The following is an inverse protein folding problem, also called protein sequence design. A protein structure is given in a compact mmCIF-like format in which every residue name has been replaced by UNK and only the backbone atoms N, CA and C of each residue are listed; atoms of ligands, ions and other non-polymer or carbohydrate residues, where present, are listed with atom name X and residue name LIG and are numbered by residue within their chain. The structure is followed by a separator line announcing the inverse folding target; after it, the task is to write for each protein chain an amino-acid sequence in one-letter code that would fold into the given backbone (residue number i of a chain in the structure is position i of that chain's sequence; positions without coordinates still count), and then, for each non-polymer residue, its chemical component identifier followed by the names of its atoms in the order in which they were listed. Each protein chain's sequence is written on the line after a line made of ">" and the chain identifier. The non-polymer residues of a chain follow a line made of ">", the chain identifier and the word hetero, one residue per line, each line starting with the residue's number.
data_IF_423465724235
#
_entry.id   IF_423465724235
#
_cell.length_a   1.000
_cell.length_b   1.000
_cell.length_c   1.000
_cell.angle_alpha   90.00
_cell.angle_beta   90.00
_cell.angle_gamma   90.00
#
_symmetry.space_group_name_H-M   'P 1'
#
loop_
_entity.id
_entity.type
_entity.pdbx_description
1 polymer ?
#
# COMPACT_ATOMS: atom_id res chain seq x y z
N UNK A 1 11.38 -15.86 -10.76
CA UNK A 1 11.28 -16.62 -9.73
C UNK A 1 11.71 -15.73 -8.47
N UNK A 2 10.81 -14.79 -7.70
CA UNK A 2 10.98 -14.21 -6.61
C UNK A 2 11.82 -14.31 -5.42
N UNK A 3 12.72 -13.81 -4.98
CA UNK A 3 13.39 -14.12 -4.18
C UNK A 3 13.00 -14.48 -2.82
N UNK A 4 13.05 -15.24 -2.10
CA UNK A 4 12.90 -15.73 -1.01
C UNK A 4 12.98 -14.70 0.66
N UNK A 5 14.14 -14.23 0.20
CA UNK A 5 14.65 -13.25 1.10
C UNK A 5 15.74 -12.56 0.44
N UNK A 6 16.58 -11.33 1.07
CA UNK A 6 17.59 -10.94 1.07
C UNK A 6 18.84 -11.31 0.46
N UNK A 7 19.34 -12.12 2.20
CA UNK A 7 20.40 -12.23 2.34
C UNK A 7 20.41 -13.91 2.91
N UNK A 8 21.00 -14.69 2.50
CA UNK A 8 21.32 -16.19 2.76
C UNK A 8 21.92 -16.01 4.66
N UNK A 9 20.69 -15.60 5.48
CA UNK A 9 21.33 -15.48 6.61
C UNK A 9 19.76 -15.94 7.35
N UNK A 10 19.78 -15.89 9.03
CA UNK A 10 18.50 -16.46 9.71
C UNK A 10 17.87 -15.17 10.06
N UNK A 11 17.97 -13.92 9.77
CA UNK A 11 17.42 -12.68 10.07
C UNK A 11 15.77 -12.61 9.55
N UNK A 12 15.00 -12.37 10.33
CA UNK A 12 13.75 -12.52 10.38
C UNK A 12 13.54 -10.83 9.38
N UNK A 13 13.53 -11.39 8.49
CA UNK A 13 12.63 -10.20 7.22
C UNK A 13 11.35 -9.95 7.50
N UNK A 14 11.42 -8.18 7.13
CA UNK A 14 9.54 -7.91 6.71
C UNK A 14 9.90 -6.97 5.26
N UNK A 15 8.90 -7.75 4.52
CA UNK A 15 8.72 -6.61 3.06
C UNK A 15 8.00 -5.84 3.16
N UNK A 16 8.22 -4.54 2.91
CA UNK A 16 7.24 -3.43 2.85
C UNK A 16 6.44 -2.51 1.23
N UNK A 17 5.83 -2.50 1.11
CA UNK A 17 5.19 -1.60 -0.22
C UNK A 17 4.09 -1.03 0.39
N UNK A 18 3.77 0.09 -0.94
CA UNK A 18 2.56 1.05 -0.52
C UNK A 18 1.77 0.85 -1.34
N UNK A 19 0.38 1.46 -0.93
CA UNK A 19 -0.70 1.76 -2.41
C UNK A 19 -1.63 3.39 -2.16
N UNK A 20 -1.85 3.71 -3.28
CA UNK A 20 -2.49 4.72 -2.68
C UNK A 20 -1.62 5.78 -2.84
N UNK A 21 -0.29 6.19 -3.41
CA UNK A 21 0.88 7.09 -3.35
C UNK A 21 -0.08 8.25 -3.67
N UNK A 22 -0.79 7.93 -5.59
CA UNK A 22 -1.44 8.44 -6.99
C UNK A 22 -2.37 9.37 -6.30
N UNK A 23 -3.48 8.63 -6.17
CA UNK A 23 -4.85 9.17 -6.19
C UNK A 23 -5.15 10.69 -5.24
N UNK A 24 -5.74 11.43 -5.92
CA UNK A 24 -6.77 12.52 -5.72
C UNK A 24 -7.44 12.65 -4.20
N UNK A 25 -8.01 11.53 -4.18
CA UNK A 25 -8.75 10.97 -3.27
C UNK A 25 -8.75 9.88 -2.31
N UNK A 26 -9.43 9.51 -1.14
CA UNK A 26 -8.82 8.21 -0.23
C UNK A 26 -7.72 8.05 0.23
N UNK A 27 -7.62 7.37 1.49
CA UNK A 27 -6.47 7.22 2.40
C UNK A 27 -4.83 6.71 1.25
N UNK A 28 -3.88 6.39 1.82
CA UNK A 28 -2.94 5.98 1.97
C UNK A 28 -2.77 4.65 2.44
N UNK A 29 -2.68 3.34 2.00
CA UNK A 29 -1.91 2.11 2.56
C UNK A 29 -0.45 1.71 2.38
N UNK A 30 0.05 1.05 3.43
CA UNK A 30 0.96 0.17 3.16
C UNK A 30 1.27 -0.93 3.93
N UNK A 31 0.89 -2.23 3.11
CA UNK A 31 1.25 -3.70 4.14
C UNK A 31 2.83 -3.92 4.30
N UNK A 32 2.73 -4.51 4.95
CA UNK A 32 3.88 -5.39 5.60
C UNK A 32 4.01 -6.88 6.45
N UNK A 33 4.78 -7.64 5.66
CA UNK A 33 4.80 -8.92 5.35
C UNK A 33 5.71 -9.64 5.41
N UNK A 34 5.93 -10.61 6.68
CA UNK A 34 7.13 -11.81 7.66
C UNK A 34 6.82 -12.77 6.41
N UNK A 35 7.55 -13.49 5.26
CA UNK A 35 6.95 -14.52 4.91
C UNK A 35 8.19 -16.08 5.28
N UNK A 36 7.93 -16.77 4.81
CA UNK A 36 8.61 -17.78 5.66
C UNK A 36 9.83 -18.08 4.38
N UNK A 37 11.24 -18.39 4.62
CA UNK A 37 11.82 -18.97 3.96
C UNK A 37 11.73 -20.21 3.90
N UNK A 38 11.74 -20.89 4.66
CA UNK A 38 11.33 -22.55 4.86
C UNK A 38 9.84 -23.08 4.49
N UNK A 39 10.02 -22.80 3.54
CA UNK A 39 7.76 -23.14 2.73
C UNK A 39 7.57 -24.48 2.77
N UNK A 40 6.47 -24.31 3.63
CA UNK A 40 5.70 -25.55 3.26
C UNK A 40 5.21 -25.82 1.45
N UNK A 41 4.72 -26.83 0.94
CA UNK A 41 4.37 -27.34 -0.18
C UNK A 41 3.31 -26.05 -0.56
N UNK A 42 2.03 -25.62 0.70
CA UNK A 42 1.14 -24.58 0.16
C UNK A 42 1.83 -23.65 -0.06
N UNK A 43 2.75 -22.70 0.97
CA UNK A 43 3.41 -21.74 0.70
C UNK A 43 3.89 -21.57 -0.36
N UNK A 44 5.09 -22.55 -0.89
CA UNK A 44 5.79 -22.75 -2.17
C UNK A 44 4.78 -22.61 -3.44
N UNK A 45 3.36 -23.58 -3.53
CA UNK A 45 2.24 -22.96 -4.24
C UNK A 45 2.19 -21.48 -4.76
N UNK A 46 1.32 -20.64 -3.54
CA UNK A 46 1.01 -19.57 -3.50
C UNK A 46 2.36 -18.65 -4.08
N UNK A 47 3.54 -18.82 -3.21
CA UNK A 47 5.04 -17.64 -3.74
C UNK A 47 4.82 -17.81 -4.87
N UNK A 48 4.74 -18.99 -5.93
CA UNK A 48 4.66 -19.06 -7.29
C UNK A 48 3.45 -18.20 -8.12
N UNK A 49 2.11 -17.87 -7.40
CA UNK A 49 1.59 -16.97 -7.91
C UNK A 49 1.36 -15.29 -7.54
N UNK A 50 2.43 -15.41 -6.79
CA UNK A 50 2.75 -13.84 -5.98
C UNK A 50 3.62 -13.22 -6.67
N UNK A 51 3.27 -12.15 -7.55
CA UNK A 51 4.42 -10.81 -8.20
C UNK A 51 3.58 -9.77 -8.06
N UNK A 52 4.05 -8.85 -8.66
CA UNK A 52 4.43 -7.03 -8.87
C UNK A 52 2.40 -7.12 -9.10
N UNK A 53 1.22 -6.68 -7.95
CA UNK A 53 0.67 -6.26 -7.33
C UNK A 53 -0.12 -5.72 -8.95
N UNK A 54 0.60 -4.78 -9.40
CA UNK A 54 -0.06 -3.93 -11.23
C UNK A 54 -0.26 -5.11 -12.01
N UNK A 55 0.61 -6.33 -12.13
CA UNK A 55 1.02 -7.51 -13.45
C UNK A 55 -0.51 -8.59 -13.00
N UNK A 56 -1.33 -8.10 -11.76
CA UNK A 56 -2.58 -9.07 -11.50
C UNK A 56 -3.68 -8.53 -11.57
N UNK A 57 -4.63 -9.38 -11.93
CA UNK A 57 -6.25 -9.20 -12.13
C UNK A 57 -6.47 -8.48 -10.78
N UNK A 58 -7.42 -7.79 -10.33
CA UNK A 58 -8.34 -7.93 -9.33
C UNK A 58 -8.87 -9.08 -8.09
N UNK A 59 -9.61 -9.75 -9.22
CA UNK A 59 -9.83 -11.10 -8.87
C UNK A 59 -8.37 -11.86 -8.36
N UNK A 60 -7.45 -11.62 -8.69
CA UNK A 60 -6.45 -12.69 -8.42
C UNK A 60 -5.52 -12.16 -7.38
N UNK A 61 -5.40 -10.47 -7.72
CA UNK A 61 -5.00 -9.90 -5.90
C UNK A 61 -5.75 -9.83 -4.29
N UNK A 62 -7.26 -9.90 -4.97
CA UNK A 62 -8.28 -10.52 -3.81
C UNK A 62 -7.89 -11.97 -3.52
N UNK A 63 -7.55 -13.17 -4.28
CA UNK A 63 -7.65 -14.28 -3.74
C UNK A 63 -6.00 -14.55 -3.18
N UNK A 64 -4.87 -14.26 -3.74
CA UNK A 64 -3.80 -13.89 -2.88
C UNK A 64 -3.62 -13.18 -2.11
N UNK A 65 -4.49 -12.56 -1.34
CA UNK A 65 -4.55 -11.44 -0.67
C UNK A 65 -5.00 -11.99 0.42
N UNK A 66 -5.93 -12.74 0.45
CA UNK A 66 -6.85 -13.96 1.20
C UNK A 66 -5.76 -14.95 1.82
N UNK A 67 -5.03 -15.41 0.77
CA UNK A 67 -3.85 -16.49 0.63
C UNK A 67 -2.48 -15.72 1.57
N UNK A 68 -2.16 -14.90 1.34
CA UNK A 68 -0.99 -14.66 2.44
C UNK A 68 -1.44 -14.08 3.56
N UNK A 69 -2.74 -13.69 3.73
CA UNK A 69 -3.08 -13.47 5.22
C UNK A 69 -3.18 -14.82 6.36
N UNK A 70 -3.49 -15.87 5.33
CA UNK A 70 -3.70 -17.55 6.11
C UNK A 70 -2.18 -18.10 5.94
N UNK A 71 -0.82 -17.80 5.57
CA UNK A 71 0.10 -18.24 5.09
C UNK A 71 1.09 -17.62 5.75
N UNK A 72 1.25 -15.83 5.77
CA UNK A 72 2.35 -15.41 6.06
C UNK A 72 2.76 -15.97 7.72
N UNK A 73 3.60 -15.65 7.98
CA UNK A 73 4.40 -15.89 9.54
C UNK A 73 3.47 -14.84 10.50
N UNK A 74 3.45 -13.54 9.66
CA UNK A 74 2.96 -12.51 9.93
C UNK A 74 2.66 -11.04 8.93
N UNK A 75 1.92 -10.38 9.04
CA UNK A 75 0.99 -9.81 8.15
C UNK A 75 0.70 -8.18 9.13
N UNK A 76 1.03 -7.32 8.00
CA UNK A 76 0.33 -6.14 9.05
C UNK A 76 -0.52 -4.63 8.22
N UNK A 77 -1.24 -4.09 8.19
CA UNK A 77 -1.30 -3.13 7.42
C UNK A 77 -1.43 -1.55 7.60
N UNK A 78 -0.86 -0.74 7.24
CA UNK A 78 -0.92 0.47 8.02
C UNK A 78 -1.44 1.18 7.23
N UNK A 79 -2.48 2.65 7.14
CA UNK A 79 -3.67 3.79 6.65
C UNK A 79 -2.76 5.39 7.23
N UNK A 80 -2.99 5.95 6.08
CA UNK A 80 -2.79 7.04 6.48
C UNK A 80 -4.09 7.83 6.26
N UNK A 81 -4.74 8.54 6.43
CA UNK A 81 -5.75 9.72 5.76
C UNK A 81 -5.27 10.64 4.95
N UNK A 82 -6.58 11.35 4.22
CA UNK A 82 -6.48 12.55 3.56
C UNK A 82 -5.86 13.42 4.33
N UNK A 83 -6.29 13.66 5.02
CA UNK A 83 -6.34 14.64 6.65
C UNK A 83 -4.61 14.91 6.56
N UNK A 84 -4.14 14.03 7.35
CA UNK A 84 -2.90 13.28 7.65
C UNK A 84 -2.10 13.38 6.23
N UNK A 85 -2.52 13.35 4.96
CA UNK A 85 -1.40 13.85 3.49
C UNK A 85 -1.48 15.13 3.61
N UNK A 86 -2.60 15.88 4.12
CA UNK A 86 -2.43 17.29 3.56
C UNK A 86 -1.55 18.18 4.21
N UNK A 87 -2.22 17.69 5.79
CA UNK A 87 -0.90 17.90 7.20
C UNK A 87 0.36 17.86 7.09
N UNK A 88 0.84 16.25 6.37
CA UNK A 88 2.42 15.79 6.88
C UNK A 88 3.18 16.19 5.01
N UNK A 89 2.31 16.30 4.18
CA UNK A 89 3.01 16.55 3.11
C UNK A 89 3.35 14.78 2.36
N UNK A 90 3.04 14.20 1.34
CA UNK A 90 3.14 13.32 0.64
C UNK A 90 4.40 11.77 1.32
N UNK A 91 5.42 12.50 1.48
CA UNK A 91 6.77 11.80 2.05
C UNK A 91 6.83 11.16 2.89
N UNK A 92 6.49 12.14 4.60
CA UNK A 92 6.10 12.03 5.83
C UNK A 92 4.82 11.28 5.71
N UNK A 93 3.74 11.44 4.92
CA UNK A 93 2.48 10.72 5.09
C UNK A 93 3.14 8.98 4.86
N UNK A 94 3.60 8.80 3.40
CA UNK A 94 4.15 7.59 3.54
C UNK A 94 5.07 6.72 4.22
N UNK A 95 5.69 7.62 4.97
CA UNK A 95 6.89 7.09 6.20
C UNK A 95 5.90 6.74 7.24
N UNK A 96 4.68 7.53 7.81
CA UNK A 96 3.91 6.87 8.52
C UNK A 96 3.04 5.57 8.31
N UNK A 97 2.76 5.73 7.00
CA UNK A 97 1.99 4.13 6.27
C UNK A 97 2.90 2.82 6.92
N UNK A 98 4.22 3.29 6.62
CA UNK A 98 5.52 2.74 7.00
C UNK A 98 5.21 2.34 8.45
N UNK A 99 5.11 3.24 9.09
CA UNK A 99 5.14 3.46 10.53
C UNK A 99 4.14 2.24 11.13
N UNK A 100 3.01 2.68 10.69
CA UNK A 100 2.01 1.72 11.09
C UNK A 100 1.86 0.57 10.80
N UNK A 101 2.01 0.40 9.83
CA UNK A 101 2.09 -1.26 9.06
C UNK A 101 3.21 -2.45 9.84
N UNK A 102 4.57 -1.72 10.61
CA UNK A 102 5.48 -2.41 11.02
C UNK A 102 4.53 -2.29 12.96
N UNK A 103 4.23 -1.15 12.81
CA UNK A 103 3.62 -1.34 14.65
C UNK A 103 2.32 -2.38 14.84
N UNK A 104 1.89 -2.68 13.54
CA UNK A 104 0.88 -3.55 13.45
C UNK A 104 1.21 -5.00 13.61
N UNK A 105 2.69 -4.89 13.77
CA UNK A 105 3.19 -6.64 13.38
C UNK A 105 3.31 -6.77 14.96
N UNK A 106 3.03 -8.61 15.18
CA UNK A 106 2.76 -8.85 16.65
C UNK A 106 4.41 -10.02 16.56
N UNK A 107 4.99 -9.84 15.75
CA UNK A 107 6.95 -10.49 15.57
C UNK A 107 7.74 -9.03 15.20
N UNK A 108 8.71 -8.86 15.98
CA UNK A 108 9.71 -7.45 15.70
C UNK A 108 10.67 -8.22 14.39
N UNK A 109 10.54 -7.10 13.34
CA UNK A 109 11.61 -8.08 12.37
C UNK A 109 13.55 -7.33 12.85
N UNK A 110 14.15 -8.40 12.03
CA UNK A 110 15.35 -7.89 12.31
C UNK A 110 16.00 -7.01 10.90
N UNK A 111 15.19 -7.41 9.93
CA UNK A 111 15.53 -6.56 8.72
C UNK A 111 14.33 -6.39 8.18
N UNK A 112 14.20 -5.17 7.28
CA UNK A 112 13.13 -4.17 6.47
C UNK A 112 13.44 -3.79 5.19
N UNK A 113 12.83 -4.66 4.31
CA UNK A 113 12.86 -4.55 3.05
C UNK A 113 11.64 -4.15 2.37
N UNK A 114 12.26 -2.35 1.44
CA UNK A 114 11.41 -1.57 1.14
C UNK A 114 11.26 -1.38 0.03
N UNK A 115 9.88 -1.07 -0.80
CA UNK A 115 10.22 -0.82 -2.41
C UNK A 115 10.16 1.04 -2.33
N UNK A 116 10.93 0.82 -3.61
CA UNK A 116 11.01 2.22 -3.51
C UNK A 116 12.38 3.30 -3.03
N UNK A 117 12.38 4.39 -2.45
CA UNK A 117 13.03 5.38 -1.94
C UNK A 117 13.44 6.02 -0.87
N UNK A 118 12.05 6.03 -0.13
CA UNK A 118 11.94 5.84 1.58
C UNK A 118 12.17 5.02 2.58
N UNK A 119 13.28 5.34 3.16
CA UNK A 119 13.33 4.51 4.83
C UNK A 119 12.59 4.68 5.84
N UNK A 120 12.21 3.94 7.01
CA UNK A 120 11.56 4.53 8.06
C UNK A 120 12.40 5.12 9.46
N UNK A 121 11.96 6.25 9.57
CA UNK A 121 12.74 7.14 10.25
C UNK A 121 12.57 7.11 11.57
N UNK A 122 11.16 6.24 12.28
CA UNK A 122 10.49 6.45 13.26
C UNK A 122 10.94 5.41 14.25
N UNK A 123 11.33 5.99 15.65
CA UNK A 123 12.22 4.68 16.65
C UNK A 123 10.81 3.34 16.95
N UNK A 124 10.83 2.77 16.90
CA UNK A 124 12.79 1.72 17.34
C UNK A 124 12.60 0.96 15.66
N UNK A 125 12.04 1.48 14.58
CA UNK A 125 12.14 0.93 13.13
C UNK A 125 13.26 1.87 13.28
N UNK A 126 14.14 2.90 12.86
CA UNK A 126 14.93 3.19 12.26
C UNK A 126 16.68 2.99 12.66
N UNK A 127 16.33 1.86 14.21
CA UNK A 127 17.87 1.65 14.30
C UNK A 127 17.85 -0.39 13.79
N UNK A 128 16.56 -0.56 13.10
CA UNK A 128 16.77 -1.94 12.27
C UNK A 128 17.10 -1.65 11.31
N UNK A 129 18.10 -3.01 10.31
CA UNK A 129 18.58 -3.18 9.40
C UNK A 129 17.34 -2.65 7.90
N UNK A 130 17.77 -1.94 7.34
CA UNK A 130 16.55 -1.50 6.54
C UNK A 130 17.58 -1.38 4.99
N UNK A 131 16.58 -2.32 4.01
CA UNK A 131 17.52 -2.28 2.35
C UNK A 131 16.48 -1.71 1.89
N UNK A 132 16.30 -0.35 1.38
CA UNK A 132 15.83 0.07 0.37
C UNK A 132 15.91 0.31 -0.95
N UNK A 133 14.83 0.24 -1.98
CA UNK A 133 15.42 -0.37 -3.17
C UNK A 133 13.97 -0.45 -4.29
N UNK A 134 14.64 0.25 -5.16
CA UNK A 134 13.45 0.82 -6.46
C UNK A 134 13.07 -0.80 -6.70
N UNK A 135 11.85 -0.72 -7.14
CA UNK A 135 11.11 -2.11 -7.34
C UNK A 135 11.50 -3.60 -6.94
N UNK A 136 11.74 -3.47 -5.74
CA UNK A 136 11.82 -5.04 -4.38
C UNK A 136 10.73 -5.75 -4.65
N UNK A 137 9.46 -4.97 -5.01
CA UNK A 137 7.82 -5.51 -5.27
C UNK A 137 8.38 -6.47 -6.38
N UNK A 138 9.80 -6.69 -7.16
CA UNK A 138 9.74 -7.32 -8.32
C UNK A 138 10.70 -8.17 -8.05
N UNK A 139 11.02 -8.17 -6.99
CA UNK A 139 12.84 -9.02 -6.38
C UNK A 139 12.19 -9.76 -5.39
N UNK A 140 11.55 -9.30 -4.13
CA UNK A 140 11.44 -10.28 -2.81
C UNK A 140 9.69 -10.29 -2.78
N UNK A 141 9.85 -11.72 -2.56
CA UNK A 141 8.38 -12.39 -2.15
C UNK A 141 7.58 -11.29 -1.08
N UNK A 142 8.34 -11.34 -0.10
CA UNK A 142 7.68 -10.73 1.19
C UNK A 142 7.16 -9.06 0.49
N UNK A 143 7.98 -8.34 0.20
CA UNK A 143 7.72 -7.06 -0.59
C UNK A 143 6.42 -7.31 -2.18
N UNK A 144 6.32 -8.25 -2.82
CA UNK A 144 5.71 -8.10 -3.25
C UNK A 144 4.22 -8.56 -2.90
N UNK A 145 4.36 -9.50 -1.64
CA UNK A 145 3.55 -9.72 -0.50
C UNK A 145 2.62 -8.57 0.03
N UNK A 146 3.52 -8.05 0.35
CA UNK A 146 3.09 -6.48 0.72
C UNK A 146 2.49 -5.37 0.47
N UNK A 147 2.85 -5.23 -1.04
CA UNK A 147 2.22 -4.43 -2.52
C UNK A 147 0.56 -5.12 -2.56
N UNK A 148 0.61 -6.47 -2.66
CA UNK A 148 -0.77 -7.01 -2.96
C UNK A 148 -1.59 -6.59 -1.99
N UNK A 149 -1.33 -6.68 -0.35
CA UNK A 149 -1.89 -6.15 0.93
C UNK A 149 -2.59 -4.84 0.54
N UNK A 150 -1.33 -3.93 0.25
CA UNK A 150 -1.78 -2.66 0.50
C UNK A 150 -2.69 -2.37 -0.49
N UNK A 151 -2.31 -3.18 -1.86
CA UNK A 151 -3.21 -2.45 -3.25
C UNK A 151 -5.02 -3.03 -2.92
N UNK A 152 -4.74 -4.24 -2.19
CA UNK A 152 -6.43 -4.66 -1.96
C UNK A 152 -7.11 -3.97 -1.12
N UNK A 153 -6.45 -3.70 -0.01
CA UNK A 153 -7.00 -2.91 1.41
C UNK A 153 -7.50 -1.13 0.85
N UNK A 154 -6.38 -0.70 0.03
CA UNK A 154 -6.67 0.98 -0.58
C UNK A 154 -8.01 0.18 -1.80
N UNK A 155 -8.21 -0.73 -2.41
CA UNK A 155 -8.92 -0.58 -3.45
C UNK A 155 -10.74 -0.99 -2.81
N UNK A 156 -10.38 -2.00 -1.70
CA UNK A 156 -11.57 -2.15 -0.98
C UNK A 156 -12.41 -1.10 -0.02
N UNK A 157 -11.34 -0.24 0.31
CA UNK A 157 -11.85 0.73 1.42
C UNK A 157 -12.37 1.86 0.47
N UNK A 158 -12.05 2.04 -0.87
CA UNK A 158 -12.79 2.93 -1.72
C UNK A 158 -14.24 2.53 -1.99
N UNK A 159 -14.53 1.07 -2.34
CA UNK A 159 -15.64 0.20 -2.42
C UNK A 159 -16.37 0.43 -1.51
N UNK A 160 -16.10 0.05 -0.62
CA UNK A 160 -16.90 -0.15 0.58
C UNK A 160 -17.70 1.41 1.07
N UNK A 161 -16.67 2.60 0.75
CA UNK A 161 -16.97 3.92 0.43
C UNK A 161 -18.16 4.23 -0.06
N UNK A 162 -18.08 3.81 -1.70
CA UNK A 162 -18.73 3.97 -2.57
C UNK A 162 -20.06 2.90 -2.30
N UNK A 163 -20.48 2.15 -2.01
CA UNK A 163 -21.46 1.21 -1.28
C UNK A 163 -22.67 2.33 -0.30
N UNK A 164 -21.57 2.58 0.34
CA UNK A 164 -22.83 3.64 1.25
C UNK A 164 -22.59 5.15 1.07
N UNK A 165 -21.83 5.62 0.24
CA UNK A 165 -22.11 6.86 -0.53
C UNK A 165 -22.16 7.13 -2.12
N UNK A 166 -23.27 6.23 -2.71
CA UNK A 166 -23.74 6.25 -4.05
C UNK A 166 -23.39 8.07 -5.00
N UNK A 167 -24.02 8.79 -3.81
CA UNK A 167 -23.79 10.19 -4.96
C UNK A 167 -22.84 10.75 -5.01
N UNK A 168 -21.66 10.32 -4.00
CA UNK A 168 -20.15 11.12 -3.83
C UNK A 168 -19.76 10.00 -4.63
N UNK A 169 -19.97 8.45 -5.20
CA UNK A 169 -18.95 7.59 -5.80
C UNK A 169 -19.45 8.01 -7.30
N UNK A 170 -20.63 8.29 -7.92
CA UNK A 170 -20.89 8.68 -8.94
C UNK A 170 -20.42 9.74 -9.12
N UNK A 171 -20.38 10.98 -8.63
CA UNK A 171 -19.92 12.23 -8.66
C UNK A 171 -18.55 12.66 -9.69
N UNK A 172 -17.61 11.59 -8.81
CA UNK A 172 -16.03 11.14 -8.93
C UNK A 172 -15.37 10.21 -9.84
N UNK A 173 -16.63 9.67 -9.95
CA UNK A 173 -16.25 8.00 -10.72
C UNK A 173 -15.79 6.76 -9.78
N UNK A 174 -15.44 6.81 -8.83
CA UNK A 174 -14.66 6.10 -7.72
C UNK A 174 -14.44 5.04 -7.84
N UNK A 175 -16.07 4.44 -8.22
CA UNK A 175 -16.10 2.84 -8.60
C UNK A 175 -14.80 2.49 -9.49
N UNK A 176 -14.88 3.21 -10.50
CA UNK A 176 -13.96 2.95 -11.64
C UNK A 176 -12.38 3.61 -11.32
N UNK A 177 -12.50 4.80 -10.87
CA UNK A 177 -11.28 5.26 -10.99
C UNK A 177 -10.29 5.14 -9.86
N UNK A 178 -11.14 4.69 -8.82
CA UNK A 178 -10.26 4.27 -7.54
C UNK A 178 -9.52 5.30 -6.92
N UNK A 179 -10.56 6.54 -7.40
CA UNK A 179 -9.35 7.91 -6.65
C UNK A 179 -8.59 8.20 -7.33
N UNK A 180 -8.20 7.52 -8.36
CA UNK A 180 -7.24 8.21 -9.26
C UNK A 180 -7.93 9.70 -9.80
N UNK A 181 -6.72 9.86 -10.48
CA UNK A 181 -6.93 11.42 -11.18
C UNK A 181 -7.35 11.28 -12.94
N UNK A 182 -8.06 10.51 -13.55
CA UNK A 182 -9.08 10.44 -14.52
C UNK A 182 -9.63 11.62 -14.72
N UNK A 183 -9.78 11.75 -16.02
CA UNK A 183 -10.30 12.86 -16.79
C UNK A 183 -11.92 13.14 -16.07
N UNK A 184 -12.52 11.69 -16.02
CA UNK A 184 -13.99 11.57 -15.49
C UNK A 184 -13.86 12.26 -13.89
N UNK A 185 -12.90 12.00 -13.24
CA UNK A 185 -12.75 12.50 -11.91
C UNK A 185 -12.41 13.45 -11.62
N UNK A 186 -11.41 14.49 -12.62
CA UNK A 186 -11.11 15.75 -12.78
C UNK A 186 -12.44 16.52 -12.75
N UNK A 187 -13.09 16.53 -13.54
CA UNK A 187 -14.52 16.94 -14.16
C UNK A 187 -15.38 17.29 -13.63
N UNK A 188 -15.45 15.78 -12.54
CA UNK A 188 -16.54 15.90 -11.03
C UNK A 188 -15.94 16.84 -10.67
N UNK A 189 -14.71 17.23 -10.37
CA UNK A 189 -13.70 17.98 -8.70
C UNK A 189 -14.60 19.36 -9.51
N UNK A 190 -14.26 19.65 -10.75
CA UNK A 190 -14.37 21.16 -11.64
C UNK A 190 -15.85 21.36 -11.16
N UNK A 191 -17.40 20.52 -11.17
CA UNK A 191 -18.43 20.48 -11.46
C UNK A 191 -19.16 20.61 -9.71
N UNK A 192 -18.43 19.41 -8.85
CA UNK A 192 -19.54 19.47 -7.77
C UNK A 192 -18.19 20.21 -6.31
N UNK A 193 -17.33 20.91 -7.15
CA UNK A 193 -16.21 20.73 -6.22
C UNK A 193 -15.58 19.61 -5.27
N UNK A 194 -14.25 19.99 -4.43
CA UNK A 194 -13.52 18.76 -3.69
C UNK A 194 -14.49 18.45 -2.50
N UNK A 195 -14.22 16.85 -2.61
CA UNK A 195 -14.82 16.41 -1.30
C UNK A 195 -14.27 16.15 -0.33
N UNK A 196 -14.09 16.10 1.42
CA UNK A 196 -13.28 16.72 2.40
C UNK A 196 -12.43 15.37 1.90
N UNK A 197 -12.63 13.85 1.46
CA UNK A 197 -11.82 13.05 1.23
C UNK A 197 -10.61 13.04 0.37
N UNK A 198 -10.86 14.02 -0.61
CA UNK A 198 -9.69 14.62 -1.28
C UNK A 198 -8.64 15.16 -0.87
N UNK A 199 -7.45 15.06 -1.55
CA UNK A 199 -6.10 15.36 -1.22
C UNK A 199 -6.25 17.32 -1.70
N UNK A 200 -6.31 17.92 -0.82
CA UNK A 200 -5.85 18.81 -1.29
C UNK A 200 -4.48 19.38 -2.11
N UNK A 201 -3.38 19.03 -1.03
CA UNK A 201 -2.10 19.05 -1.68
C UNK A 201 -2.16 18.79 -2.86
N UNK A 202 -3.06 17.64 -3.76
CA UNK A 202 -3.01 17.17 -4.84
C UNK A 202 -3.96 18.40 -6.14
N UNK A 203 -4.60 19.06 -5.40
CA UNK A 203 -6.27 19.33 -6.02
C UNK A 203 -4.98 20.73 -6.82
N UNK A 204 -4.19 21.52 -6.04
CA UNK A 204 -3.46 23.09 -6.49
C UNK A 204 -3.45 23.27 -7.44
N UNK A 205 -2.99 22.69 -8.77
CA UNK A 205 -2.73 22.66 -10.32
C UNK A 205 -4.32 22.79 -10.63
N UNK A 206 -5.21 21.72 -10.22
CA UNK A 206 -6.36 21.44 -10.98
C UNK A 206 -7.41 22.47 -10.55
N UNK A 207 -7.07 23.34 -9.30
CA UNK A 207 -8.07 24.79 -8.70
C UNK A 207 -7.98 25.87 -8.58
N UNK A 208 -6.43 26.00 -9.41
CA UNK A 208 -5.47 27.11 -9.33
C UNK A 208 -5.38 27.61 -7.95
N UNK A 209 -5.42 27.18 -6.83
CA UNK A 209 -5.07 27.78 -5.46
C UNK A 209 -3.69 27.90 -4.99
N UNK A 210 -3.71 29.32 -4.93
CA UNK A 210 -2.66 30.21 -4.45
C UNK A 210 -2.22 29.24 -3.16
N UNK A 211 -0.87 28.81 -3.28
CA UNK A 211 -0.23 29.08 -1.71
C UNK A 211 -0.57 29.89 -0.43
#
# INVERSE_FOLDING_TARGET
>A
MLQSRHTDDSLIEVGIDEAGRGPLWGPLYAGAVIWSHEMSEEQAKISNLIKDSKKLSEKRRNYLSEQIKNLAINWSVGSVSPAEIDELGMTKANQLAFTRALEGLTITPERILIDGCLSVITHPWSFIEQVVEPEADGKYLAVAAASILAKVEHDRWILEYCDTNANVAERYDLRRCKGYGTKKHREGILEFGPHPLHRRLFLRKLLNLTV
#
